data_IF_571089144433
#
_entry.id   IF_571089144433
#
_cell.length_a   1.000
_cell.length_b   1.000
_cell.length_c   1.000
_cell.angle_alpha   90.00
_cell.angle_beta   90.00
_cell.angle_gamma   90.00
#
_symmetry.space_group_name_H-M   'P 1'
#
loop_
_entity.id
_entity.type
_entity.pdbx_description
1 polymer ?
#
# COMPACT_ATOMS: atom_id res chain seq x y z
N UNK A 1 8.37 7.28 6.40
CA UNK A 1 9.06 6.95 7.95
C UNK A 1 8.62 5.33 7.90
N UNK A 2 9.61 4.36 9.19
CA UNK A 2 9.14 2.95 9.06
C UNK A 2 7.72 3.50 10.50
N UNK A 3 7.05 2.65 10.89
CA UNK A 3 6.07 2.67 11.46
C UNK A 3 6.31 2.12 12.63
N UNK A 4 6.02 3.22 14.01
CA UNK A 4 6.58 2.84 15.45
C UNK A 4 4.83 2.87 16.40
N UNK A 5 5.27 2.26 17.51
CA UNK A 5 4.44 2.19 18.45
C UNK A 5 3.36 3.38 18.48
N UNK A 6 4.08 4.28 18.85
CA UNK A 6 3.74 5.81 18.75
C UNK A 6 2.72 6.24 17.64
N UNK A 7 2.93 5.53 16.29
CA UNK A 7 2.11 5.97 15.25
C UNK A 7 0.66 5.12 15.24
N UNK A 8 0.92 4.49 16.96
CA UNK A 8 -0.67 3.59 17.00
C UNK A 8 -2.33 4.24 16.48
N UNK A 9 -2.63 4.98 17.44
CA UNK A 9 -3.61 6.15 17.29
C UNK A 9 -4.34 6.85 16.09
N UNK A 10 -2.99 6.99 15.47
CA UNK A 10 -3.14 7.80 13.96
C UNK A 10 -3.24 6.86 12.79
N UNK A 11 -2.89 5.53 13.06
CA UNK A 11 -3.22 4.68 11.76
C UNK A 11 -4.42 3.65 12.25
N UNK A 12 -4.98 3.41 13.39
CA UNK A 12 -6.30 3.20 13.89
C UNK A 12 -6.85 4.10 13.51
N UNK A 13 -7.33 5.39 13.74
CA UNK A 13 -7.62 6.53 13.44
C UNK A 13 -7.93 6.41 11.83
N UNK A 14 -7.13 6.51 11.30
CA UNK A 14 -7.24 6.57 9.51
C UNK A 14 -7.73 5.41 9.25
N UNK A 15 -7.40 4.18 9.93
CA UNK A 15 -7.88 3.27 8.90
C UNK A 15 -9.59 2.61 9.34
N UNK A 16 -10.05 3.25 10.38
CA UNK A 16 -11.35 3.84 10.62
C UNK A 16 -12.57 4.65 10.27
N UNK A 17 -11.62 5.34 9.04
CA UNK A 17 -12.27 6.43 8.12
C UNK A 17 -13.34 5.74 7.60
N UNK A 18 -14.56 6.22 7.33
CA UNK A 18 -15.53 5.54 6.51
C UNK A 18 -15.19 5.22 5.05
N UNK A 19 -14.07 6.46 4.29
CA UNK A 19 -14.31 5.82 3.20
C UNK A 19 -13.04 5.56 2.97
N UNK A 20 -12.07 5.32 3.72
CA UNK A 20 -10.73 4.04 3.99
C UNK A 20 -11.73 2.62 4.00
N UNK A 21 -12.49 2.41 5.20
CA UNK A 21 -13.42 0.89 5.40
C UNK A 21 -14.12 0.53 4.12
N UNK A 22 -14.39 1.53 3.67
CA UNK A 22 -15.84 1.19 2.13
C UNK A 22 -14.96 0.80 0.92
N UNK A 23 -13.25 0.94 0.65
CA UNK A 23 -12.13 0.68 -0.18
C UNK A 23 -11.70 -0.60 0.20
N UNK A 24 -11.75 -1.15 1.54
CA UNK A 24 -10.83 -1.69 2.22
C UNK A 24 -11.53 -3.80 1.74
N UNK A 25 -10.52 -4.78 1.64
CA UNK A 25 -11.00 -5.70 2.00
C UNK A 25 -11.87 -5.85 2.92
N UNK A 26 -10.71 -5.57 4.12
CA UNK A 26 -12.12 -5.86 5.32
C UNK A 26 -13.12 -4.14 5.90
N UNK A 27 -13.73 -4.34 5.31
CA UNK A 27 -15.02 -2.93 5.45
C UNK A 27 -15.60 -2.84 7.00
N UNK A 28 -15.19 -3.89 7.83
CA UNK A 28 -15.49 -3.44 9.57
C UNK A 28 -14.49 -2.71 10.00
N UNK A 29 -15.31 -1.94 11.34
CA UNK A 29 -14.43 -1.04 12.09
C UNK A 29 -13.49 -1.46 12.74
N UNK A 30 -12.16 -1.37 12.95
CA UNK A 30 -11.38 -2.27 13.70
C UNK A 30 -11.19 -1.49 15.34
N UNK A 31 -11.26 -2.41 16.16
CA UNK A 31 -11.28 -1.96 17.73
C UNK A 31 -10.00 -1.78 18.16
N UNK A 32 -9.97 -1.19 19.37
CA UNK A 32 -8.39 -0.88 19.42
C UNK A 32 -7.85 -2.52 19.97
N UNK A 33 -8.46 -3.46 20.85
CA UNK A 33 -7.76 -3.95 21.00
C UNK A 33 -6.90 -5.37 19.89
N UNK A 34 -8.19 -5.66 18.85
CA UNK A 34 -7.20 -5.95 17.62
C UNK A 34 -6.13 -5.51 16.75
N UNK A 35 -6.18 -3.84 16.64
CA UNK A 35 -5.21 -3.03 16.46
C UNK A 35 -3.70 -2.86 17.02
N UNK A 36 -3.95 -3.08 18.91
CA UNK A 36 -2.89 -3.37 19.30
C UNK A 36 -1.75 -4.56 19.26
N UNK A 37 -2.56 -5.73 18.55
CA UNK A 37 -2.16 -6.81 18.07
C UNK A 37 -1.55 -6.75 17.06
N UNK A 38 -2.39 -6.32 16.06
CA UNK A 38 -1.64 -6.27 14.51
C UNK A 38 -0.24 -5.08 15.10
N UNK A 39 -0.73 -4.35 15.96
CA UNK A 39 0.81 -3.04 16.17
C UNK A 39 2.25 -4.15 16.55
N UNK A 40 1.60 -5.01 17.14
CA UNK A 40 2.59 -5.81 17.74
C UNK A 40 3.40 -6.39 17.21
N UNK A 41 2.52 -7.30 16.45
CA UNK A 41 2.77 -8.26 14.95
C UNK A 41 3.95 -7.44 13.99
N UNK A 42 3.44 -6.57 13.60
CA UNK A 42 3.99 -5.10 12.48
C UNK A 42 5.42 -4.48 13.04
N UNK A 43 5.98 -4.89 14.87
CA UNK A 43 6.94 -4.10 15.18
C UNK A 43 8.32 -5.61 15.17
N UNK A 44 7.54 -6.82 15.74
CA UNK A 44 7.82 -8.24 15.62
C UNK A 44 8.50 -8.77 14.68
N UNK A 45 7.11 -8.24 13.49
CA UNK A 45 7.22 -9.21 12.04
C UNK A 45 8.02 -9.12 10.91
N UNK A 46 9.44 -9.79 10.84
CA UNK A 46 10.37 -9.80 10.08
C UNK A 46 9.99 -10.08 8.31
N UNK A 47 8.53 -10.15 8.41
CA UNK A 47 7.99 -10.59 7.31
C UNK A 47 6.91 -9.27 6.19
N UNK A 48 7.33 -8.37 6.51
CA UNK A 48 6.47 -6.91 6.07
C UNK A 48 7.61 -6.01 6.73
N UNK A 49 7.02 -4.67 5.57
CA UNK A 49 7.01 -3.38 5.57
C UNK A 49 6.18 -3.18 6.06
N UNK A 50 6.30 -1.72 6.98
CA UNK A 50 5.36 -1.21 7.41
C UNK A 50 5.59 0.74 7.19
N UNK A 51 5.43 1.65 6.62
CA UNK A 51 5.60 3.01 6.26
C UNK A 51 4.50 3.41 6.40
N UNK A 52 5.07 5.22 6.88
CA UNK A 52 3.82 6.40 6.77
C UNK A 52 4.49 6.65 5.83
N UNK A 53 3.77 7.49 4.99
CA UNK A 53 4.45 8.43 3.73
C UNK A 53 4.18 9.95 4.06
N UNK A 54 4.72 11.28 4.40
CA UNK A 54 4.85 12.10 4.99
C UNK A 54 5.45 13.00 3.87
N UNK A 55 4.80 14.06 3.42
CA UNK A 55 4.92 15.28 2.81
C UNK A 55 4.80 16.60 3.19
N UNK A 56 5.52 17.66 3.25
CA UNK A 56 5.81 19.03 3.78
C UNK A 56 5.77 19.31 5.21
N UNK A 57 6.42 17.70 5.82
CA UNK A 57 6.12 17.67 7.12
C UNK A 57 5.07 16.92 7.56
N UNK A 58 3.81 16.45 6.87
CA UNK A 58 2.93 15.93 7.07
C UNK A 58 3.10 14.69 6.75
N UNK A 59 2.47 13.64 7.63
CA UNK A 59 1.88 12.38 7.88
C UNK A 59 0.73 12.16 6.54
N UNK A 60 0.98 12.02 5.38
CA UNK A 60 -0.55 11.88 4.70
C UNK A 60 -1.02 10.01 4.23
N UNK A 61 -0.74 8.75 4.86
CA UNK A 61 -0.51 8.08 3.85
C UNK A 61 -0.09 7.10 4.92
N UNK A 62 -0.43 6.08 4.56
CA UNK A 62 0.28 4.37 4.69
C UNK A 62 0.51 3.15 3.52
N UNK A 63 1.39 2.97 3.52
CA UNK A 63 1.87 1.67 2.68
C UNK A 63 2.39 0.31 3.14
N UNK A 64 2.10 -0.55 3.16
CA UNK A 64 2.67 -2.02 3.78
C UNK A 64 2.65 -3.07 2.75
N UNK A 65 3.74 -4.24 2.90
CA UNK A 65 4.07 -4.65 2.26
C UNK A 65 3.99 -6.37 2.73
N UNK A 66 3.72 -7.60 2.69
CA UNK A 66 4.11 -8.68 3.34
C UNK A 66 4.52 -9.54 2.53
N UNK A 67 5.91 -10.52 2.41
CA UNK A 67 6.55 -11.15 1.88
C UNK A 67 5.41 -12.56 1.39
N UNK A 68 5.18 -12.98 0.46
CA UNK A 68 4.63 -13.79 -0.55
C UNK A 68 5.82 -14.85 -0.17
N UNK A 69 6.74 -14.28 -0.50
CA UNK A 69 8.56 -15.54 -0.51
C UNK A 69 9.57 -14.18 -0.64
N UNK A 70 10.83 -14.56 -1.12
CA UNK A 70 11.60 -13.71 -1.29
C UNK A 70 11.80 -12.76 -2.52
N UNK A 71 10.52 -13.10 -3.23
CA UNK A 71 11.22 -11.88 -4.53
C UNK A 71 9.53 -11.49 -4.27
N UNK A 72 8.49 -12.19 -4.41
CA UNK A 72 7.76 -11.31 -3.87
C UNK A 72 6.78 -11.30 -3.14
N UNK A 73 5.92 -9.65 -2.69
CA UNK A 73 5.45 -8.96 -1.84
C UNK A 73 3.91 -8.59 -2.39
N UNK A 74 2.97 -9.07 -1.32
CA UNK A 74 1.57 -8.74 -1.50
C UNK A 74 1.58 -7.14 -0.49
N UNK A 75 0.99 -6.00 -1.55
CA UNK A 75 1.12 -4.78 -0.86
C UNK A 75 -0.08 -4.04 -0.45
N UNK A 76 -0.62 -3.09 0.18
CA UNK A 76 -1.53 -2.43 0.90
C UNK A 76 -1.24 -1.09 1.13
N UNK A 77 -2.35 -0.02 0.61
CA UNK A 77 -1.91 1.57 0.79
C UNK A 77 -3.01 2.16 1.12
N UNK A 78 -3.02 3.33 1.86
CA UNK A 78 -4.31 4.19 1.71
C UNK A 78 -3.99 5.42 2.11
N UNK A 79 -4.46 6.83 1.96
CA UNK A 79 -4.20 7.93 2.02
C UNK A 79 -5.07 8.14 3.23
N UNK A 80 -4.77 8.51 4.47
CA UNK A 80 -4.89 8.87 5.75
C UNK A 80 -5.69 10.17 6.00
N UNK A 81 -4.82 11.10 5.28
CA UNK A 81 -5.04 12.83 5.38
C UNK A 81 -6.07 12.62 4.46
N UNK A 82 -7.61 13.60 4.60
CA UNK A 82 -7.92 14.52 3.34
C UNK A 82 -7.62 15.19 2.82
N UNK A 83 -6.88 16.10 3.29
CA UNK A 83 -6.37 17.23 2.65
C UNK A 83 -5.06 17.10 2.51
N UNK A 84 -4.63 16.86 1.22
CA UNK A 84 -3.22 16.62 0.92
C UNK A 84 -3.17 17.19 -0.57
N UNK A 85 -1.51 17.77 -0.76
CA UNK A 85 -1.58 18.03 -2.32
C UNK A 85 -1.77 17.20 -3.43
N UNK A 86 -2.70 17.69 -4.63
CA UNK A 86 -2.46 16.80 -6.06
C UNK A 86 -1.57 16.21 -6.14
N UNK A 87 -1.83 14.90 -6.79
CA UNK A 87 -0.74 13.67 -6.80
C UNK A 87 -0.05 13.31 -5.77
N UNK A 88 -0.01 13.38 -4.38
CA UNK A 88 0.33 12.93 -3.27
C UNK A 88 0.68 11.61 -3.46
N UNK A 89 -0.86 10.68 -3.92
CA UNK A 89 -1.14 9.43 -4.06
C UNK A 89 -0.17 9.03 -5.33
N UNK A 90 -0.12 9.12 -5.88
CA UNK A 90 1.03 8.75 -7.21
C UNK A 90 2.58 8.90 -6.75
N UNK A 91 2.98 9.88 -5.90
CA UNK A 91 3.94 9.86 -5.11
C UNK A 91 4.11 9.29 -4.22
N UNK A 92 3.31 8.85 -3.73
CA UNK A 92 3.40 7.87 -2.05
C UNK A 92 3.71 6.34 -3.16
N UNK A 93 3.11 6.13 -3.75
CA UNK A 93 2.92 4.83 -4.06
C UNK A 93 4.30 4.38 -5.11
N UNK A 94 4.92 4.83 -6.20
CA UNK A 94 5.92 5.39 -6.83
C UNK A 94 7.15 5.30 -5.89
N UNK A 95 7.24 5.98 -4.65
CA UNK A 95 8.11 6.10 -3.70
C UNK A 95 8.03 4.85 -3.38
N UNK A 96 7.38 4.20 -2.49
CA UNK A 96 6.91 2.69 -2.04
C UNK A 96 7.36 1.37 -3.45
N UNK A 97 7.15 1.66 -4.30
CA UNK A 97 7.31 0.78 -5.41
C UNK A 97 8.80 0.67 -5.95
N UNK A 98 9.72 2.22 -5.89
CA UNK A 98 11.25 1.91 -6.47
C UNK A 98 11.60 1.55 -4.43
N UNK A 99 10.82 1.73 -3.57
CA UNK A 99 11.84 1.28 -2.51
C UNK A 99 11.52 -0.30 -2.30
N UNK A 100 10.65 -1.06 -3.13
CA UNK A 100 10.46 -2.16 -2.86
C UNK A 100 11.47 -2.97 -3.87
N UNK A 101 11.63 -2.68 -5.16
CA UNK A 101 12.55 -2.87 -6.47
C UNK A 101 13.82 -3.07 -5.71
N UNK A 102 14.22 -1.59 -5.72
CA UNK A 102 15.69 -1.41 -6.05
C UNK A 102 16.64 -0.98 -4.45
N UNK A 103 15.76 -0.94 -3.59
CA UNK A 103 16.82 -1.24 -1.92
C UNK A 103 16.23 -2.34 -1.53
N UNK A 104 14.86 -2.85 -1.34
CA UNK A 104 14.52 -4.19 -0.79
C UNK A 104 14.96 -5.47 -1.92
N UNK A 105 14.93 -5.43 -3.42
CA UNK A 105 15.25 -6.25 -4.00
C UNK A 105 14.30 -7.21 -4.51
N UNK A 106 12.52 -6.84 -4.47
CA UNK A 106 11.92 -7.57 -4.93
C UNK A 106 11.72 -7.52 -6.26
N UNK A 107 11.39 -8.33 -6.52
CA UNK A 107 11.05 -8.67 -8.32
C UNK A 107 9.69 -8.27 -8.68
N UNK A 108 9.04 -8.70 -7.82
CA UNK A 108 7.37 -8.61 -8.11
C UNK A 108 6.70 -8.10 -7.02
N UNK A 109 5.99 -7.36 -7.06
CA UNK A 109 4.44 -6.78 -6.58
C UNK A 109 2.71 -7.08 -6.70
N UNK A 110 1.86 -7.38 -5.88
CA UNK A 110 1.46 -8.24 -6.45
C UNK A 110 -0.12 -7.49 -5.20
N UNK A 111 -1.22 -7.34 -5.84
CA UNK A 111 -2.36 -6.07 -5.49
C UNK A 111 -3.78 -7.29 -5.52
N UNK A 112 -4.31 -6.89 -4.29
CA UNK A 112 -6.11 -7.29 -4.70
C UNK A 112 -6.85 -5.85 -4.36
N UNK A 113 -7.47 -5.53 -5.00
CA UNK A 113 -8.80 -4.97 -5.25
C UNK A 113 -9.94 -4.80 -5.77
N UNK A 114 -10.87 -4.63 -4.82
CA UNK A 114 -12.40 -4.99 -4.74
C UNK A 114 -13.15 -4.23 -5.74
N UNK A 115 -13.80 -4.70 -6.50
CA UNK A 115 -14.71 -4.72 -7.59
C UNK A 115 -15.03 -2.77 -7.54
N UNK A 116 -15.20 -2.74 -6.46
CA UNK A 116 -16.11 -1.18 -6.20
C UNK A 116 -14.94 -0.36 -6.03
N UNK A 117 -13.54 -0.76 -5.72
CA UNK A 117 -13.12 0.59 -6.11
C UNK A 117 -12.10 0.79 -6.96
N UNK A 118 -12.94 1.69 -7.86
CA UNK A 118 -12.54 1.87 -9.48
C UNK A 118 -11.31 2.76 -9.44
N UNK A 119 -11.01 3.34 -8.27
CA UNK A 119 -10.04 4.52 -7.91
C UNK A 119 -8.71 3.92 -8.14
N UNK A 120 -8.95 2.81 -7.06
CA UNK A 120 -8.02 1.96 -7.23
C UNK A 120 -7.05 1.22 -7.94
N UNK A 121 -8.16 0.67 -9.06
CA UNK A 121 -8.23 -0.15 -9.81
C UNK A 121 -7.33 1.12 -11.09
N UNK A 122 -8.16 1.87 -11.71
CA UNK A 122 -7.46 3.15 -12.46
C UNK A 122 -5.60 3.08 -12.37
N UNK A 123 -5.43 3.07 -10.59
CA UNK A 123 -4.25 3.88 -10.51
C UNK A 123 -3.62 2.61 -10.64
N UNK A 124 -4.03 1.15 -9.94
CA UNK A 124 -3.01 0.62 -10.63
C UNK A 124 -2.92 0.28 -12.06
N UNK A 125 -3.53 0.26 -12.82
CA UNK A 125 -3.57 0.78 -14.50
C UNK A 125 -2.30 1.78 -15.27
N UNK A 126 -2.00 2.83 -13.93
CA UNK A 126 -1.57 3.88 -14.52
C UNK A 126 -0.33 3.55 -13.87
N UNK A 127 0.20 3.02 -12.74
CA UNK A 127 1.16 2.75 -12.51
C UNK A 127 2.23 1.58 -12.98
N UNK A 128 1.16 1.06 -13.55
CA UNK A 128 1.28 -0.16 -14.84
C UNK A 128 1.40 -1.48 -14.30
N UNK A 129 0.67 -2.12 -13.59
CA UNK A 129 -0.47 -3.02 -12.81
C UNK A 129 -0.52 -4.09 -14.07
N UNK A 130 -0.50 -5.10 -14.35
CA UNK A 130 -1.25 -5.99 -15.26
C UNK A 130 -2.28 -6.64 -14.39
N UNK A 131 -3.29 -6.51 -14.72
CA UNK A 131 -4.74 -7.71 -14.49
C UNK A 131 -4.81 -9.06 -14.92
N UNK A 132 -4.57 -9.38 -13.73
CA UNK A 132 -3.72 -10.80 -13.85
C UNK A 132 -5.48 -11.94 -13.96
N UNK A 133 -6.36 -11.56 -12.95
CA UNK A 133 -7.58 -12.43 -13.04
C UNK A 133 -8.78 -11.36 -12.61
N UNK A 134 -10.11 -11.82 -12.36
CA UNK A 134 -10.97 -10.83 -11.52
C UNK A 134 -11.87 -11.84 -11.63
N UNK A 135 -12.68 -11.72 -10.38
CA UNK A 135 -13.72 -12.29 -9.97
C UNK A 135 -15.09 -11.56 -9.03
N UNK A 136 -16.10 -12.06 -8.78
CA UNK A 136 -17.21 -11.05 -8.12
C UNK A 136 -16.64 -10.18 -6.88
N UNK A 137 -15.84 -10.59 -6.62
CA UNK A 137 -15.33 -9.64 -4.87
C UNK A 137 -13.86 -8.81 -5.44
N UNK A 138 -13.32 -8.90 -5.90
CA UNK A 138 -12.07 -8.50 -6.12
C UNK A 138 -10.92 -8.99 -7.64
N UNK A 139 -10.40 -7.66 -8.08
CA UNK A 139 -9.39 -7.89 -9.06
C UNK A 139 -7.57 -8.20 -8.46
N UNK A 140 -7.44 -9.35 -9.46
CA UNK A 140 -5.49 -9.49 -9.31
C UNK A 140 -5.08 -8.49 -9.75
N UNK A 141 -3.89 -7.97 -9.26
CA UNK A 141 -3.03 -7.42 -10.41
C UNK A 141 -1.62 -7.69 -9.73
N UNK A 142 -0.69 -7.88 -10.79
CA UNK A 142 0.66 -7.61 -10.26
C UNK A 142 1.68 -6.57 -11.48
N UNK A 143 3.13 -6.11 -10.57
CA UNK A 143 3.75 -5.52 -11.17
C UNK A 143 5.19 -5.93 -11.24
N UNK A 144 5.57 -5.97 -12.15
CA UNK A 144 7.40 -6.56 -12.25
C UNK A 144 8.08 -5.45 -12.52
N UNK A 145 9.25 -5.60 -11.80
CA UNK A 145 10.67 -4.85 -11.35
C UNK A 145 10.64 -4.77 -12.73
N UNK A 146 11.19 -5.47 -14.04
CA UNK A 146 11.49 -4.97 -15.15
C UNK A 146 10.32 -4.36 -16.09
N UNK A 147 9.43 -4.97 -16.46
CA UNK A 147 8.29 -4.05 -16.68
C UNK A 147 8.37 -2.47 -16.15
N UNK A 148 8.19 -2.15 -14.67
CA UNK A 148 8.74 -1.10 -14.04
C UNK A 148 9.84 -0.23 -14.62
N UNK A 149 10.79 -0.75 -14.41
CA UNK A 149 12.59 -0.28 -15.48
C UNK A 149 11.98 -0.01 -16.61
N UNK A 150 11.80 -0.57 -17.57
CA UNK A 150 10.99 -0.29 -19.00
C UNK A 150 10.45 0.97 -18.68
N UNK A 151 9.12 0.99 -18.02
CA UNK A 151 8.72 2.65 -18.57
C UNK A 151 8.85 3.59 -18.00
N UNK A 152 9.61 3.53 -16.46
CA UNK A 152 10.40 4.54 -16.03
C UNK A 152 11.87 4.71 -16.18
N UNK A 153 12.43 4.47 -17.12
CA UNK A 153 13.85 4.00 -16.74
C UNK A 153 14.72 4.00 -18.50
N UNK A 154 13.53 3.49 -19.39
CA UNK A 154 13.89 3.02 -20.94
C UNK A 154 14.84 4.34 -21.70
N UNK A 155 14.51 5.95 -21.01
CA UNK A 155 15.03 6.79 -21.94
C UNK A 155 16.06 7.85 -21.07
N UNK A 156 16.88 6.54 -20.23
CA UNK A 156 18.11 6.77 -19.77
C UNK A 156 19.23 6.27 -20.63
#
# INVERSE_FOLDING_TARGET
>A
KKVEIKDSFKLLSWRNKKFIRANSLNKQKINIKNHERWMEKTQNFKRGIWLIYSEGGKDIGHCSSIYVNKEVVYWSFYIGEPKFSPGSGIRMLVFFIKKLFFEIGISKIEANVTIENCKSQKLHKELGFSLNSSNDHFQKYSLTKDFFKKRYYSNI
#
